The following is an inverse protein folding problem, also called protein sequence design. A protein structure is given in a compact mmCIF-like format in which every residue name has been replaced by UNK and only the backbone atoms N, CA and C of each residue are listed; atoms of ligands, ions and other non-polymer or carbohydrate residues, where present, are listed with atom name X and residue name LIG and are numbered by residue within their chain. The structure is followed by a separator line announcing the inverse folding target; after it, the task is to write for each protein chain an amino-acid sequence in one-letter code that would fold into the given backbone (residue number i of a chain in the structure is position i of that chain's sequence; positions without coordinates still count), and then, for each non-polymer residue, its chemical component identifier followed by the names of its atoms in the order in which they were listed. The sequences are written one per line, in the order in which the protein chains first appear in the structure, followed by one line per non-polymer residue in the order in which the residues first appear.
data_IF_280870745870
#
_entry.id   IF_280870745870
#
_cell.length_a   1.000
_cell.length_b   1.000
_cell.length_c   1.000
_cell.angle_alpha   90.00
_cell.angle_beta   90.00
_cell.angle_gamma   90.00
#
_symmetry.space_group_name_H-M   'P 1'
#
loop_
_entity.id
_entity.type
_entity.pdbx_description
1 polymer ?
#
# COMPACT_ATOMS: atom_id res chain seq x y z
N UNK A 1 -1.24 -28.40 -26.83
CA UNK A 1 -0.85 -26.86 -26.43
C UNK A 1 -2.28 -26.23 -25.51
N UNK A 2 -3.36 -26.58 -26.29
CA UNK A 2 -4.90 -25.62 -25.67
C UNK A 2 -4.83 -25.86 -24.44
N UNK A 3 -3.97 -26.20 -23.37
CA UNK A 3 -4.82 -26.09 -21.93
C UNK A 3 -3.98 -24.65 -21.16
N UNK A 4 -3.32 -24.05 -22.26
CA UNK A 4 -2.69 -23.11 -21.36
C UNK A 4 -2.96 -21.59 -22.02
N UNK A 5 -3.82 -21.60 -22.82
CA UNK A 5 -4.24 -20.33 -23.60
C UNK A 5 -5.84 -20.05 -22.35
N UNK A 6 -6.29 -21.54 -22.26
CA UNK A 6 -7.76 -21.58 -21.82
C UNK A 6 -7.44 -20.72 -20.15
N UNK A 7 -6.31 -21.26 -19.35
CA UNK A 7 -5.68 -20.48 -18.11
C UNK A 7 -5.65 -18.89 -18.18
N UNK A 8 -4.33 -18.25 -19.04
CA UNK A 8 -4.74 -17.02 -19.41
C UNK A 8 -5.77 -16.08 -19.38
N UNK A 9 -6.85 -16.99 -19.84
CA UNK A 9 -7.91 -16.41 -20.46
C UNK A 9 -9.20 -15.94 -19.07
N UNK A 10 -9.23 -17.26 -18.60
CA UNK A 10 -10.08 -16.85 -17.14
C UNK A 10 -9.11 -16.13 -15.88
N UNK A 11 -7.68 -15.86 -15.81
CA UNK A 11 -6.93 -15.21 -14.78
C UNK A 11 -7.70 -13.85 -15.66
N UNK A 12 -7.29 -13.31 -16.87
CA UNK A 12 -7.32 -12.14 -17.19
C UNK A 12 -9.05 -11.84 -16.91
N UNK A 13 -9.74 -12.62 -17.23
CA UNK A 13 -11.04 -12.79 -17.13
C UNK A 13 -11.81 -12.03 -15.49
N UNK A 14 -10.98 -13.03 -14.28
CA UNK A 14 -10.91 -12.53 -13.11
C UNK A 14 -10.38 -11.19 -12.88
N UNK A 15 -9.29 -10.65 -13.06
CA UNK A 15 -8.64 -9.56 -12.58
C UNK A 15 -9.42 -8.32 -13.40
N UNK A 16 -10.11 -8.63 -14.97
CA UNK A 16 -11.44 -8.00 -15.08
C UNK A 16 -13.07 -7.53 -14.38
N UNK A 17 -13.08 -8.82 -14.04
CA UNK A 17 -14.25 -8.85 -13.26
C UNK A 17 -14.14 -8.39 -11.53
N UNK A 18 -13.12 -8.49 -11.58
CA UNK A 18 -12.50 -8.26 -9.81
C UNK A 18 -12.61 -6.28 -10.04
N UNK A 19 -11.75 -5.82 -10.86
CA UNK A 19 -11.54 -4.29 -11.12
C UNK A 19 -13.43 -3.57 -11.15
N UNK A 20 -14.35 -4.40 -12.10
CA UNK A 20 -15.43 -3.85 -12.35
C UNK A 20 -16.39 -3.79 -10.68
N UNK A 21 -15.87 -4.96 -9.95
CA UNK A 21 -16.86 -5.03 -9.09
C UNK A 21 -16.23 -4.03 -7.79
N UNK A 22 -15.08 -3.53 -8.15
CA UNK A 22 -14.46 -2.63 -6.98
C UNK A 22 -15.49 -1.26 -7.42
N UNK A 23 -15.14 -0.78 -9.04
CA UNK A 23 -15.98 0.41 -9.17
C UNK A 23 -17.31 0.83 -8.94
N UNK A 24 -17.90 -0.27 -9.10
CA UNK A 24 -19.65 -0.34 -8.58
C UNK A 24 -19.69 -0.42 -7.60
N UNK A 25 -18.63 -1.10 -6.31
CA UNK A 25 -18.81 -0.96 -4.85
C UNK A 25 -18.38 0.16 -4.65
N UNK A 26 -17.29 0.82 -4.98
CA UNK A 26 -17.23 2.31 -4.95
C UNK A 26 -18.08 3.61 -5.55
N UNK A 27 -18.92 3.26 -5.96
CA UNK A 27 -19.88 3.95 -6.37
C UNK A 27 -19.26 4.84 -8.05
N UNK A 28 -18.39 4.84 -8.47
CA UNK A 28 -17.04 5.27 -9.52
C UNK A 28 -16.83 4.70 -10.82
N UNK A 29 -17.83 5.87 -11.90
CA UNK A 29 -17.37 5.42 -12.97
C UNK A 29 -16.50 5.03 -14.05
N UNK A 30 -15.27 6.07 -13.62
CA UNK A 30 -14.12 5.72 -14.50
C UNK A 30 -13.10 5.89 -12.94
N UNK A 31 -12.31 4.84 -13.21
CA UNK A 31 -11.39 4.23 -12.03
C UNK A 31 -10.07 3.74 -12.93
N UNK A 32 -9.16 3.80 -12.41
CA UNK A 32 -7.77 2.75 -13.07
C UNK A 32 -7.19 2.01 -12.36
N UNK A 33 -8.04 0.90 -12.56
CA UNK A 33 -7.91 -0.05 -11.53
C UNK A 33 -6.11 -1.09 -12.24
N UNK A 34 -5.37 -1.32 -11.49
CA UNK A 34 -3.94 -1.52 -12.15
C UNK A 34 -3.40 -3.00 -10.87
N UNK A 35 -2.36 -3.75 -11.51
CA UNK A 35 -2.31 -5.04 -10.29
C UNK A 35 -0.84 -5.01 -10.16
N UNK A 36 -0.16 -4.35 -9.50
CA UNK A 36 1.47 -4.63 -9.29
C UNK A 36 1.60 -4.45 -8.19
N UNK A 37 2.67 -4.75 -7.64
CA UNK A 37 3.51 -4.82 -6.40
C UNK A 37 2.38 -6.26 -5.11
N UNK A 38 3.18 -5.46 -3.87
CA UNK A 38 2.32 -6.72 -2.54
C UNK A 38 1.29 -5.85 -1.88
N UNK A 39 1.50 -4.62 -2.36
CA UNK A 39 0.41 -3.59 -1.18
C UNK A 39 -0.43 -3.02 -2.33
N UNK A 40 -1.73 -2.60 -1.65
CA UNK A 40 -2.94 -1.64 -1.67
C UNK A 40 -2.44 -0.01 -2.03
N UNK A 41 -2.85 0.44 -2.77
CA UNK A 41 -2.76 2.04 -2.42
C UNK A 41 -4.17 2.43 -3.56
N UNK A 42 -4.57 3.34 -3.00
CA UNK A 42 -5.94 3.91 -3.36
C UNK A 42 -5.34 5.43 -3.87
N UNK A 43 -5.74 5.73 -4.90
CA UNK A 43 -5.15 7.39 -5.80
C UNK A 43 -6.14 8.27 -5.75
N UNK A 44 -6.83 9.42 -6.36
CA UNK A 44 -7.71 9.62 -6.31
C UNK A 44 -8.82 9.20 -8.03
N UNK A 45 -8.04 8.52 -8.46
CA UNK A 45 -8.78 8.58 -10.10
C UNK A 45 -8.30 7.19 -10.17
N UNK A 46 -7.08 6.88 -9.67
CA UNK A 46 -6.57 4.77 -9.59
C UNK A 46 -6.58 4.58 -8.59
N UNK A 47 -6.28 3.44 -8.38
CA UNK A 47 -6.05 2.07 -7.68
C UNK A 47 -5.46 1.51 -7.94
N UNK A 48 -4.05 0.97 -7.35
CA UNK A 48 -2.98 -0.42 -7.67
C UNK A 48 -3.55 -1.23 -6.49
N UNK A 49 -3.96 -2.56 -7.01
CA UNK A 49 -4.16 -3.88 -5.94
C UNK A 49 -3.13 -5.08 -6.26
N UNK A 50 -2.36 -5.53 -5.23
CA UNK A 50 -1.55 -6.25 -5.32
C UNK A 50 -1.39 -7.92 -6.44
N UNK A 51 -0.31 -7.95 -6.81
CA UNK A 51 -0.22 -8.82 -8.20
C UNK A 51 -0.80 -9.88 -7.81
N UNK A 52 -1.13 -10.53 -9.11
CA UNK A 52 -2.19 -12.16 -8.83
C UNK A 52 -1.05 -13.02 -9.69
N UNK A 53 -0.08 -13.81 -8.67
CA UNK A 53 0.75 -15.00 -9.64
C UNK A 53 0.10 -15.79 -10.66
N UNK A 54 0.63 -16.32 -11.80
CA UNK A 54 -0.01 -16.91 -12.39
C UNK A 54 -0.07 -18.18 -12.13
N UNK A 55 -0.48 -18.27 -10.71
CA UNK A 55 -0.90 -19.89 -10.26
C UNK A 55 -1.81 -20.14 -9.09
N UNK A 56 -2.29 -18.22 -9.10
CA UNK A 56 -2.65 -17.95 -7.76
C UNK A 56 -4.04 -18.98 -6.83
N UNK A 57 -3.67 -19.56 -5.84
CA UNK A 57 -4.63 -20.04 -5.17
C UNK A 57 -5.67 -19.62 -5.16
N UNK A 58 -6.95 -20.13 -4.07
CA UNK A 58 -8.20 -19.95 -3.95
C UNK A 58 -8.00 -18.78 -2.77
N UNK A 59 -7.49 -19.15 -2.13
CA UNK A 59 -6.85 -18.18 -0.71
C UNK A 59 -6.60 -16.76 -1.16
N UNK A 60 -5.45 -16.78 -2.36
CA UNK A 60 -4.84 -15.54 -3.09
C UNK A 60 -5.78 -15.15 -3.89
N UNK A 61 -6.68 -15.35 -4.12
CA UNK A 61 -7.88 -14.89 -5.47
C UNK A 61 -9.12 -14.49 -4.20
N UNK A 62 -9.27 -14.64 -3.45
CA UNK A 62 -10.18 -14.25 -2.00
C UNK A 62 -9.50 -12.71 -1.51
N UNK A 63 -8.17 -13.23 -1.02
CA UNK A 63 -7.42 -12.08 -0.49
C UNK A 63 -7.57 -10.67 -1.67
N UNK A 64 -6.89 -10.97 -2.96
CA UNK A 64 -7.30 -10.09 -3.98
C UNK A 64 -8.74 -9.55 -3.91
N UNK A 65 -9.79 -9.75 -3.37
CA UNK A 65 -10.78 -9.59 -3.74
C UNK A 65 -10.85 -8.41 -2.33
N UNK A 66 -11.03 -9.04 -1.20
CA UNK A 66 -10.94 -8.06 0.20
C UNK A 66 -9.96 -7.31 -0.28
N UNK A 67 -8.75 -7.01 -0.53
CA UNK A 67 -7.79 -6.06 -1.35
C UNK A 67 -8.26 -4.86 -2.00
N UNK A 68 -9.32 -5.81 -3.21
CA UNK A 68 -10.33 -5.07 -4.11
C UNK A 68 -11.69 -3.90 -3.44
N UNK A 69 -12.12 -5.04 -2.92
CA UNK A 69 -13.61 -4.32 -2.09
C UNK A 69 -13.47 -2.50 -0.75
N UNK A 70 -12.20 -3.72 0.29
CA UNK A 70 -11.71 -2.46 1.05
C UNK A 70 -10.87 -1.01 0.00
N UNK A 71 -10.31 -1.13 -0.64
CA UNK A 71 -10.38 0.04 -1.67
C UNK A 71 -11.32 0.07 -2.33
N UNK A 72 -12.50 -0.09 -2.75
CA UNK A 72 -13.79 0.39 -2.74
C UNK A 72 -14.01 1.00 -2.20
N UNK A 73 -14.43 0.41 -0.36
CA UNK A 73 -14.90 1.34 0.46
C UNK A 73 -14.10 2.36 1.05
N UNK A 74 -13.01 2.34 0.56
CA UNK A 74 -12.40 3.87 1.31
C UNK A 74 -12.83 5.06 -0.40
N UNK A 75 -13.20 4.64 -1.46
CA UNK A 75 -13.71 5.28 -2.08
C UNK A 75 -14.78 5.77 -1.71
N UNK A 76 -15.57 4.59 -1.55
CA UNK A 76 -16.80 5.40 -1.47
C UNK A 76 -17.01 6.21 -0.09
N UNK A 77 -16.22 6.21 1.16
CA UNK A 77 -16.81 6.35 2.81
C UNK A 77 -16.05 7.36 3.43
N UNK A 78 -14.71 7.38 2.69
CA UNK A 78 -13.80 8.67 2.89
C UNK A 78 -13.83 9.48 2.26
N UNK A 79 -13.59 10.89 3.24
CA UNK A 79 -13.71 12.16 2.68
C UNK A 79 -11.89 12.28 2.97
N UNK A 80 -11.06 12.31 2.15
CA UNK A 80 -9.65 12.97 2.19
C UNK A 80 -9.39 14.20 2.92
N UNK A 81 -10.55 15.10 3.02
CA UNK A 81 -10.67 16.58 3.63
C UNK A 81 -10.17 16.48 5.31
N UNK A 82 -11.76 15.65 5.39
CA UNK A 82 -11.91 15.53 6.88
C UNK A 82 -10.74 14.68 7.38
N UNK A 83 -10.43 13.84 6.74
CA UNK A 83 -9.42 12.63 7.42
C UNK A 83 -8.33 13.88 7.41
N UNK A 84 -7.55 14.52 6.56
CA UNK A 84 -6.39 15.35 6.34
C UNK A 84 -7.01 16.72 7.16
N UNK A 85 -7.65 17.20 7.62
CA UNK A 85 -8.20 18.00 8.87
C UNK A 85 -8.22 17.99 10.42
N UNK A 86 -8.31 16.44 10.36
CA UNK A 86 -7.97 15.83 11.75
C UNK A 86 -6.92 14.59 12.17
N UNK A 87 -6.49 14.43 11.19
CA UNK A 87 -4.99 13.24 11.26
C UNK A 87 -3.97 13.97 11.96
N UNK A 88 -3.55 13.66 13.27
CA UNK A 88 -2.38 14.21 13.87
C UNK A 88 -0.93 14.24 12.94
N UNK A 89 0.03 15.15 13.89
CA UNK A 89 1.33 14.74 13.19
C UNK A 89 2.01 13.67 13.50
N UNK A 90 2.32 12.83 14.75
CA UNK A 90 3.23 12.32 15.19
C UNK A 90 3.10 11.50 14.38
N UNK A 91 3.75 10.01 13.84
CA UNK A 91 4.04 9.11 13.06
C UNK A 91 2.83 8.02 13.83
N UNK A 92 3.00 8.11 14.60
CA UNK A 92 2.71 6.90 15.45
C UNK A 92 1.28 6.77 15.86
N UNK A 93 0.68 8.24 16.44
CA UNK A 93 -0.28 8.75 16.24
C UNK A 93 -0.93 8.38 15.09
N UNK A 94 -0.65 9.41 13.61
CA UNK A 94 -1.15 8.86 12.72
C UNK A 94 -1.38 7.89 12.22
N UNK A 95 -0.43 6.50 12.51
CA UNK A 95 -0.55 5.21 11.80
C UNK A 95 -1.73 4.37 12.83
N UNK A 96 -2.02 5.25 14.12
CA UNK A 96 -3.32 4.87 15.07
C UNK A 96 -4.69 5.51 14.18
N UNK A 97 -4.47 6.62 13.77
CA UNK A 97 -5.45 7.07 13.47
C UNK A 97 -6.06 6.80 12.08
N UNK A 98 -5.14 6.36 10.86
CA UNK A 98 -4.95 5.62 9.82
C UNK A 98 -5.70 4.49 9.93
N UNK A 99 -5.52 3.59 10.65
CA UNK A 99 -5.99 2.42 10.95
C UNK A 99 -7.05 2.13 11.61
N UNK A 100 -7.96 3.36 12.73
CA UNK A 100 -9.04 3.38 12.66
C UNK A 100 -10.15 4.21 11.85
N UNK A 101 -9.79 4.98 10.95
CA UNK A 101 -10.50 5.28 9.49
C UNK A 101 -10.59 3.93 8.76
N UNK A 102 -9.52 2.81 8.60
CA UNK A 102 -9.55 2.05 7.93
C UNK A 102 -10.97 0.72 8.57
N UNK A 103 -10.68 0.37 9.91
CA UNK A 103 -11.72 -0.21 10.28
C UNK A 103 -13.12 0.63 10.28
N UNK A 104 -13.22 1.74 10.12
CA UNK A 104 -14.54 2.15 10.18
C UNK A 104 -15.00 2.06 8.15
N UNK A 105 -14.78 2.28 7.62
CA UNK A 105 -14.87 2.30 6.31
C UNK A 105 -14.69 0.41 6.18
N UNK A 106 -14.12 -0.23 5.76
CA UNK A 106 -14.45 -1.66 6.10
C UNK A 106 -15.63 -2.15 6.79
N UNK A 107 -15.60 -1.37 7.70
CA UNK A 107 -16.83 -1.93 8.56
C UNK A 107 -17.91 -1.72 8.36
N UNK A 108 -18.49 -0.23 7.87
CA UNK A 108 -19.77 0.24 7.20
C UNK A 108 -20.15 -1.07 5.97
N UNK A 109 -19.22 -1.27 4.87
CA UNK A 109 -19.51 -2.41 3.99
C UNK A 109 -19.36 -3.64 4.39
N UNK A 110 -18.79 -3.89 5.35
CA UNK A 110 -19.03 -5.58 5.95
C UNK A 110 -20.65 -5.49 6.69
N UNK A 111 -20.66 -4.87 7.45
CA UNK A 111 -22.20 -5.06 7.82
C UNK A 111 -23.78 -4.73 6.76
N UNK A 112 -23.06 -4.17 5.97
CA UNK A 112 -24.13 -3.65 4.58
C UNK A 112 -24.00 -5.34 3.58
N UNK A 113 -23.01 -5.86 3.17
CA UNK A 113 -22.13 -6.77 2.36
C UNK A 113 -21.82 -7.45 2.83
N UNK A 114 -22.38 -8.87 3.72
CA UNK A 114 -21.55 -9.90 4.06
C UNK A 114 -20.45 -10.77 3.42
N UNK A 115 -20.61 -10.94 1.61
CA UNK A 115 -19.90 -10.92 0.62
C UNK A 115 -18.52 -10.45 0.65
N UNK A 116 -18.59 -8.95 1.05
CA UNK A 116 -17.45 -8.16 1.23
C UNK A 116 -16.98 -8.46 2.23
N UNK A 117 -17.82 -8.54 3.67
CA UNK A 117 -16.93 -8.66 4.74
C UNK A 117 -16.47 -10.26 5.38
N UNK A 118 -16.94 -11.22 4.21
CA UNK A 118 -16.25 -12.21 3.93
C UNK A 118 -14.69 -12.51 2.85
N UNK A 119 -14.62 -11.64 2.24
CA UNK A 119 -13.42 -10.92 0.68
C UNK A 119 -12.79 -10.33 1.95
N UNK A 120 -13.01 -9.22 3.08
CA UNK A 120 -12.22 -8.30 4.00
C UNK A 120 -11.30 -9.22 5.20
N UNK A 121 -12.13 -10.28 5.31
CA UNK A 121 -11.67 -11.27 6.26
C UNK A 121 -10.56 -12.20 5.65
N UNK A 122 -10.62 -12.69 4.51
CA UNK A 122 -10.19 -13.47 3.92
C UNK A 122 -8.68 -12.43 3.90
N UNK A 123 -8.46 -11.49 3.07
CA UNK A 123 -7.68 -10.42 2.79
C UNK A 123 -6.93 -9.72 4.31
N UNK A 124 -7.65 -10.12 5.48
CA UNK A 124 -7.12 -9.71 6.60
C UNK A 124 -6.09 -10.75 7.52
N UNK A 125 -7.12 -11.82 6.89
CA UNK A 125 -5.97 -13.38 7.25
C UNK A 125 -4.86 -13.65 6.45
N UNK A 126 -4.80 -13.41 5.45
CA UNK A 126 -3.55 -13.34 4.59
C UNK A 126 -2.68 -12.66 4.80
N UNK A 127 -3.27 -11.07 5.62
CA UNK A 127 -2.26 -9.93 5.67
C UNK A 127 -1.28 -10.54 7.75
N UNK A 128 -1.92 -10.89 7.85
CA UNK A 128 -1.03 -11.31 9.25
C UNK A 128 -1.33 -13.07 9.41
N UNK A 129 -0.99 -13.75 8.12
CA UNK A 129 -0.97 -15.26 8.61
C UNK A 129 0.61 -15.70 8.80
N UNK A 130 1.28 -15.16 8.56
CA UNK A 130 2.89 -14.84 9.02
C UNK A 130 2.94 -13.73 10.00
N UNK A 131 2.58 -13.18 10.36
CA UNK A 131 2.97 -12.04 11.17
C UNK A 131 2.62 -12.16 12.83
N UNK A 132 3.37 -11.74 13.46
CA UNK A 132 3.47 -12.07 14.79
C UNK A 132 3.01 -10.06 15.38
N UNK A 133 2.40 -10.17 16.69
CA UNK A 133 2.05 -8.57 17.00
C UNK A 133 2.49 -9.17 18.46
N UNK A 134 3.25 -8.24 19.05
CA UNK A 134 4.00 -8.18 20.83
C UNK A 134 3.04 -8.25 21.60
N UNK A 135 2.93 -8.39 22.63
CA UNK A 135 2.01 -8.16 24.07
C UNK A 135 1.90 -6.67 24.39
N UNK A 136 1.38 -6.17 25.02
CA UNK A 136 0.79 -5.06 25.42
C UNK A 136 2.10 -4.61 26.48
N UNK A 137 2.71 -3.23 26.11
CA UNK A 137 3.79 -2.55 27.02
C UNK A 137 5.12 -3.57 26.50
N UNK A 138 5.33 -4.06 25.24
CA UNK A 138 6.39 -4.00 24.71
C UNK A 138 6.30 -3.98 22.83
N UNK A 139 5.05 -3.68 22.23
CA UNK A 139 4.91 -3.30 20.99
C UNK A 139 4.81 -1.69 20.93
N UNK A 140 5.72 -1.11 20.10
CA UNK A 140 5.79 0.05 18.93
C UNK A 140 4.53 0.66 19.00
N UNK A 141 3.83 2.06 18.55
CA UNK A 141 3.49 2.86 18.01
C UNK A 141 2.53 2.15 16.85
N UNK A 142 3.26 1.44 15.94
CA UNK A 142 2.90 0.55 14.95
C UNK A 142 1.87 -0.76 14.65
N UNK A 143 2.71 -1.54 16.02
CA UNK A 143 1.77 -1.97 16.98
C UNK A 143 0.71 -2.08 17.57
N UNK A 144 0.74 -1.11 18.07
CA UNK A 144 -0.92 -0.30 18.27
C UNK A 144 -1.62 0.21 17.52
N UNK A 145 -0.99 0.59 16.29
CA UNK A 145 -2.08 0.65 15.07
C UNK A 145 -2.66 -0.59 14.39
N UNK A 146 -1.51 -1.65 14.34
CA UNK A 146 -2.05 -3.13 14.09
C UNK A 146 -3.33 -3.57 14.92
N UNK A 147 -3.21 -3.08 16.42
CA UNK A 147 -4.13 -3.85 17.62
C UNK A 147 -5.55 -2.68 17.30
N UNK A 148 -5.36 -1.57 16.96
CA UNK A 148 -6.76 -0.57 17.09
C UNK A 148 -6.98 -0.84 16.01
N UNK A 149 -6.63 -1.58 14.71
CA UNK A 149 -7.64 -1.89 13.84
C UNK A 149 -8.20 -3.09 13.72
N UNK A 150 -8.15 -4.58 14.45
CA UNK A 150 -8.04 -5.24 14.44
C UNK A 150 -9.30 -5.54 15.88
N UNK A 151 -9.14 -5.03 16.78
CA UNK A 151 -10.05 -4.43 17.68
C UNK A 151 -11.16 -3.33 17.44
N UNK A 152 -10.78 -2.47 16.63
CA UNK A 152 -12.15 -1.78 16.31
C UNK A 152 -12.89 -2.07 15.18
N UNK A 153 -12.17 -3.17 13.82
CA UNK A 153 -12.98 -3.78 13.20
C UNK A 153 -13.93 -5.16 14.08
N UNK A 154 -13.56 -5.68 15.15
CA UNK A 154 -14.13 -6.96 15.72
C UNK A 154 -15.20 -6.23 16.25
N UNK A 155 -15.42 -5.10 17.09
CA UNK A 155 -16.34 -4.17 17.74
C UNK A 155 -17.41 -3.73 16.67
N UNK A 156 -16.80 -2.84 15.14
CA UNK A 156 -17.54 -2.60 14.93
C UNK A 156 -18.61 -3.12 13.41
N UNK A 157 -17.97 -5.03 13.79
CA UNK A 157 -18.85 -5.88 13.00
C UNK A 157 -18.94 -7.16 13.32
N UNK A 158 -18.65 -7.43 14.81
CA UNK A 158 -18.65 -8.64 15.66
C UNK A 158 -17.89 -9.58 14.79
N UNK A 159 -16.86 -9.64 13.79
CA UNK A 159 -15.98 -10.64 13.52
C UNK A 159 -14.58 -10.25 13.93
N UNK A 160 -14.46 -12.04 14.72
CA UNK A 160 -13.38 -12.02 15.26
C UNK A 160 -12.22 -11.46 14.08
N UNK A 161 -10.70 -11.63 14.84
CA UNK A 161 -9.27 -11.50 14.62
C UNK A 161 -9.23 -12.82 13.70
N UNK A 162 -7.83 -12.67 13.42
CA UNK A 162 -7.33 -13.73 12.62
C UNK A 162 -6.89 -14.49 13.65
N UNK A 163 -7.24 -16.22 13.45
CA UNK A 163 -6.90 -17.17 14.61
C UNK A 163 -5.36 -17.37 15.23
N UNK A 164 -4.27 -17.27 14.41
CA UNK A 164 -3.30 -17.11 15.19
C UNK A 164 -2.68 -16.11 15.65
N UNK A 165 -3.83 -14.81 15.66
CA UNK A 165 -3.62 -13.97 16.78
C UNK A 165 -4.48 -13.49 17.66
N UNK A 166 -5.37 -14.36 18.12
CA UNK A 166 -6.68 -14.54 19.11
C UNK A 166 -6.23 -14.51 20.39
N UNK A 167 -5.08 -15.62 20.28
CA UNK A 167 -3.86 -15.39 22.43
C UNK A 167 -3.58 -14.29 22.53
N UNK A 168 -3.06 -13.29 21.49
CA UNK A 168 -2.14 -11.88 21.84
C UNK A 168 -3.39 -11.06 22.02
N UNK A 169 -4.51 -10.97 21.07
CA UNK A 169 -6.07 -10.11 20.94
C UNK A 169 -6.42 -9.84 22.37
N UNK A 170 -6.77 -11.26 22.94
CA UNK A 170 -7.03 -11.27 24.38
C UNK A 170 -6.27 -10.75 24.90
N UNK A 171 -4.84 -10.65 25.43
CA UNK A 171 -4.11 -10.00 26.46
C UNK A 171 -4.45 -8.41 26.01
N UNK A 172 -4.62 -7.75 24.66
CA UNK A 172 -4.94 -6.41 24.19
C UNK A 172 -6.26 -5.83 24.85
N UNK A 173 -6.90 -6.69 24.31
CA UNK A 173 -8.40 -6.29 25.06
C UNK A 173 -8.76 -5.64 26.40
N UNK A 174 -7.97 -6.09 27.48
CA UNK A 174 -8.15 -5.75 28.79
C UNK A 174 -7.16 -4.21 28.77
N UNK A 175 -5.96 -4.03 28.34
CA UNK A 175 -5.32 -2.94 28.40
C UNK A 175 -6.13 -1.92 27.83
N UNK A 176 -6.21 -1.81 26.28
CA UNK A 176 -7.10 -0.92 25.48
C UNK A 176 -8.28 -0.66 26.63
N UNK A 177 -9.39 -1.27 27.30
CA UNK A 177 -10.75 -0.92 27.35
C UNK A 177 -9.86 -0.39 28.68
N UNK A 178 -9.29 -0.71 29.83
CA UNK A 178 -8.48 0.28 31.03
C UNK A 178 -8.26 1.49 30.53
N UNK A 179 -7.84 1.69 29.12
CA UNK A 179 -7.46 3.28 28.85
C UNK A 179 -8.61 3.93 27.93
N UNK A 180 -9.11 3.23 27.03
CA UNK A 180 -9.77 3.82 26.32
C UNK A 180 -11.19 4.04 26.72
N UNK A 181 -11.83 3.14 27.82
CA UNK A 181 -13.12 2.97 28.71
C UNK A 181 -13.81 2.69 27.52
N UNK A 182 -15.48 3.80 27.59
CA UNK A 182 -16.37 4.07 26.53
C UNK A 182 -15.75 4.53 24.95
N UNK A 183 -14.96 4.78 25.03
CA UNK A 183 -14.20 5.41 23.58
C UNK A 183 -14.75 4.07 22.63
N UNK A 184 -14.63 3.01 22.72
CA UNK A 184 -14.73 2.18 21.49
C UNK A 184 -16.43 2.20 21.55
N UNK A 185 -17.31 2.18 22.16
CA UNK A 185 -18.66 2.47 22.12
C UNK A 185 -18.95 3.47 21.49
N UNK A 186 -18.54 4.54 21.81
CA UNK A 186 -18.21 5.73 21.09
C UNK A 186 -18.39 6.28 19.07
N UNK A 187 -17.09 4.94 19.33
CA UNK A 187 -17.19 5.30 17.63
C UNK A 187 -17.80 4.15 16.73
N UNK A 188 -18.65 3.58 17.68
CA UNK A 188 -19.49 2.82 17.31
C UNK A 188 -20.98 3.57 16.76
N UNK A 189 -21.21 4.28 17.93
CA UNK A 189 -22.40 4.96 17.61
C UNK A 189 -22.28 6.76 16.72
N UNK A 190 -20.98 6.55 16.03
CA UNK A 190 -20.25 7.47 14.96
C UNK A 190 -19.53 6.98 14.19
N UNK A 191 -20.29 5.49 13.45
CA UNK A 191 -19.25 4.85 12.21
C UNK A 191 -19.59 5.47 10.70
N UNK A 192 -20.82 6.31 10.82
CA UNK A 192 -21.52 7.19 9.51
C UNK A 192 -21.19 8.04 10.04
N UNK A 193 -20.48 8.88 10.84
CA UNK A 193 -19.69 10.47 10.46
C UNK A 193 -17.80 10.10 10.75
N UNK A 194 -17.63 10.90 10.09
CA UNK A 194 -16.18 10.71 9.63
C UNK A 194 -15.74 11.44 10.26
N UNK A 195 -16.54 13.09 10.73
CA UNK A 195 -16.09 14.02 11.26
C UNK A 195 -16.10 13.89 13.08
N UNK A 196 -17.19 13.40 13.67
CA UNK A 196 -17.41 12.65 15.16
C UNK A 196 -16.53 11.52 15.16
N UNK A 197 -16.49 10.76 14.44
CA UNK A 197 -15.81 9.33 14.53
C UNK A 197 -13.88 9.94 14.77
N UNK A 198 -13.43 11.23 14.13
CA UNK A 198 -12.20 11.42 13.65
C UNK A 198 -12.21 12.15 15.26
N UNK A 199 -12.72 13.00 15.70
CA UNK A 199 -12.76 13.49 17.05
C UNK A 199 -12.77 12.75 18.10
N UNK A 200 -12.97 11.68 18.33
CA UNK A 200 -13.08 10.33 18.84
C UNK A 200 -12.08 9.70 18.77
N UNK A 201 -11.63 9.26 17.47
CA UNK A 201 -9.83 8.59 17.02
C UNK A 201 -9.03 9.42 17.77
N UNK A 202 -9.11 10.78 17.94
CA UNK A 202 -7.78 11.54 18.41
C UNK A 202 -8.00 11.46 19.84
N UNK A 203 -8.90 11.00 20.73
CA UNK A 203 -9.32 11.03 22.03
C UNK A 203 -8.63 9.65 22.37
N UNK A 204 -8.95 8.55 21.28
CA UNK A 204 -8.67 7.66 21.12
C UNK A 204 -7.12 7.23 21.70
N UNK A 205 -5.97 7.55 20.19
CA UNK A 205 -4.94 8.50 20.76
C UNK A 205 -4.17 8.54 22.09
N UNK A 206 -4.99 9.94 22.11
CA UNK A 206 -4.24 10.55 23.24
C UNK A 206 -4.38 9.57 24.82
N UNK A 207 -5.40 8.93 24.78
CA UNK A 207 -5.73 7.74 26.35
C UNK A 207 -5.02 6.34 25.83
N UNK A 208 -4.45 5.85 24.40
CA UNK A 208 -3.12 5.08 24.51
C UNK A 208 -1.97 5.73 24.70
N UNK A 209 -1.68 7.05 24.27
CA UNK A 209 -0.50 7.16 24.38
C UNK A 209 -0.11 8.06 26.14
N UNK A 210 -1.01 8.28 27.30
CA UNK A 210 -1.04 8.67 28.23
C UNK A 210 -0.11 7.89 29.11
N UNK A 211 -0.09 7.09 29.14
CA UNK A 211 0.49 5.68 29.69
C UNK A 211 2.54 5.10 28.60
N UNK A 212 2.44 5.53 27.77
CA UNK A 212 3.61 5.15 26.36
C UNK A 212 4.73 6.37 27.14
N UNK A 213 4.71 7.11 28.02
CA UNK A 213 6.00 8.28 28.58
C UNK A 213 6.50 9.42 27.92
N UNK A 214 5.79 10.17 27.14
CA UNK A 214 6.19 11.65 27.48
C UNK A 214 4.60 12.56 27.99
N UNK A 215 4.96 13.80 27.69
CA UNK A 215 4.21 14.55 29.43
C UNK A 215 4.14 16.01 28.35
N UNK A 216 3.82 15.81 26.58
CA UNK A 216 3.85 16.35 25.82
C UNK A 216 2.69 17.25 24.97
N UNK A 217 1.66 16.66 25.06
CA UNK A 217 0.43 17.91 25.02
C UNK A 217 -0.58 18.09 25.83
N UNK A 218 -0.70 19.32 26.24
CA UNK A 218 -1.59 19.61 26.76
C UNK A 218 -2.57 20.57 25.91
N UNK A 219 -4.18 20.01 25.49
CA UNK A 219 -4.76 20.85 24.46
C UNK A 219 -5.19 22.52 25.35
N UNK A 220 -4.20 23.32 25.07
CA UNK A 220 -4.07 24.71 25.48
C UNK A 220 -5.00 25.34 24.56
N UNK A 221 -5.64 26.15 24.86
CA UNK A 221 -6.56 26.97 24.05
C UNK A 221 -6.42 27.76 22.70
N UNK A 222 -6.38 27.09 21.28
CA UNK A 222 -6.59 27.88 20.43
C UNK A 222 -8.04 29.03 20.22
N UNK A 223 -8.00 29.91 21.37
CA UNK A 223 -9.52 30.68 21.49
C UNK A 223 -9.04 31.61 20.54
N UNK A 224 -9.21 31.64 19.30
CA UNK A 224 -8.95 33.03 18.44
C UNK A 224 -10.03 33.97 18.79
N UNK A 225 -9.80 34.84 19.78
CA UNK A 225 -10.46 35.91 19.81
C UNK A 225 -9.95 37.31 18.96
N UNK A 226 -10.24 37.06 17.55
CA UNK A 226 -10.64 38.01 16.80
C UNK A 226 -10.65 39.34 17.04
N UNK A 227 -10.08 40.07 18.06
CA UNK A 227 -10.12 41.70 18.19
C UNK A 227 -10.36 42.76 16.66
N UNK A 228 -11.12 43.47 16.16
CA UNK A 228 -10.81 44.29 15.64
C UNK A 228 -10.48 45.54 16.11
N UNK A 229 -9.70 46.48 15.73
CA UNK A 229 -9.17 47.60 16.16
C UNK A 229 -8.77 48.05 15.11
N UNK A 230 -8.76 49.38 14.01
CA UNK A 230 -7.96 50.19 13.09
C UNK A 230 -7.04 50.86 14.11
N UNK A 231 -6.07 51.88 13.00
CA UNK A 231 -5.79 52.58 13.17
C UNK A 231 -5.27 53.16 11.49
N UNK A 232 -5.32 54.19 11.22
CA UNK A 232 -5.04 54.60 9.97
C UNK A 232 -3.35 55.53 9.95
N UNK A 233 -2.72 55.57 9.05
CA UNK A 233 -1.46 56.53 9.19
C UNK A 233 -0.93 56.38 7.74
N UNK A 234 -1.74 57.32 6.79
CA UNK A 234 -0.91 57.78 6.21
C UNK A 234 0.48 58.45 5.74
N UNK A 235 1.62 58.13 4.74
CA UNK A 235 2.27 59.49 4.05
C UNK A 235 3.01 59.09 3.59
N UNK A 236 2.52 59.89 2.17
CA UNK A 236 3.35 59.53 0.67
C UNK A 236 4.41 59.81 0.92
N UNK A 237 5.58 59.35 -0.20
CA UNK A 237 6.17 60.31 -1.19
C UNK A 237 6.47 59.67 -2.32
N UNK A 238 6.58 60.40 -3.49
CA UNK A 238 6.48 60.23 -5.18
C UNK A 238 7.74 60.70 -5.74
N UNK A 239 7.74 59.52 -6.39
CA UNK A 239 8.16 59.96 -7.83
C UNK A 239 9.50 58.33 -8.38
N UNK A 240 8.60 57.73 -9.84
CA UNK A 240 8.80 58.13 -10.89
C UNK A 240 10.20 57.90 -11.71
N UNK A 241 9.99 57.31 -12.81
CA UNK A 241 10.92 57.10 -13.68
C UNK A 241 11.02 55.52 -14.32
N UNK A 242 10.05 55.47 -15.19
CA UNK A 242 9.71 54.21 -16.81
C UNK A 242 10.67 54.66 -17.75
N UNK A 243 11.08 53.31 -17.90
CA UNK A 243 11.40 52.93 -19.15
C UNK A 243 12.05 51.34 -19.41
N UNK A 244 12.38 51.15 -20.73
CA UNK A 244 12.08 49.80 -20.52
C UNK A 244 13.57 49.07 -21.69
N UNK A 245 13.77 47.69 -21.80
CA UNK A 245 14.53 47.11 -22.99
C UNK A 245 15.93 46.34 -22.30
N UNK A 246 15.72 45.16 -22.47
CA UNK A 246 17.12 43.75 -22.95
C UNK A 246 18.70 44.41 -23.21
N UNK A 247 19.16 43.10 -22.92
CA UNK A 247 20.73 43.36 -23.24
C UNK A 247 21.08 41.88 -22.84
N UNK A 248 21.36 41.14 -24.21
CA UNK A 248 22.05 39.89 -24.33
C UNK A 248 23.73 39.75 -24.47
N UNK A 249 24.49 39.59 -23.75
CA UNK A 249 25.51 38.76 -24.23
C UNK A 249 26.01 37.66 -22.97
N UNK A 250 26.20 36.31 -23.55
CA UNK A 250 27.33 35.86 -24.42
C UNK A 250 28.73 36.03 -24.55
N UNK A 251 29.53 34.80 -23.96
CA UNK A 251 30.86 34.73 -24.98
C UNK A 251 31.34 33.10 -23.82
N UNK A 252 31.69 32.32 -24.08
CA UNK A 252 32.35 31.35 -25.18
C UNK A 252 34.20 31.67 -25.54
N UNK A 253 34.34 30.26 -25.37
CA UNK A 253 35.82 29.99 -25.71
C UNK A 253 36.53 29.09 -24.26
N UNK A 254 37.29 28.49 -24.88
CA UNK A 254 37.47 27.54 -25.81
C UNK A 254 38.49 26.50 -25.86
N UNK A 255 38.64 25.54 -26.24
CA UNK A 255 39.25 23.65 -25.91
C UNK A 255 40.95 23.94 -25.98
N UNK A 256 41.83 23.16 -25.49
CA UNK A 256 43.27 23.14 -25.81
C UNK A 256 43.25 21.80 -24.58
N UNK A 257 44.80 20.36 -25.44
CA UNK A 257 44.90 19.42 -25.05
C UNK A 257 46.31 19.07 -24.51
N UNK A 258 45.91 17.54 -24.40
CA UNK A 258 46.98 16.61 -24.21
C UNK A 258 48.26 16.41 -23.11
N UNK A 259 48.43 15.32 -22.34
CA UNK A 259 49.58 14.63 -22.49
C UNK A 259 51.05 15.15 -22.04
N UNK A 260 51.53 14.20 -21.01
CA UNK A 260 52.63 13.75 -21.00
C UNK A 260 52.78 13.84 -18.69
N UNK A 261 52.54 12.40 -18.41
CA UNK A 261 53.70 11.36 -18.29
C UNK A 261 55.03 11.17 -17.24
N UNK A 262 54.82 10.28 -16.36
CA UNK A 262 55.59 9.34 -15.48
C UNK A 262 54.61 8.98 -14.45
N UNK A 263 55.09 7.85 -14.04
CA UNK A 263 56.73 6.46 -14.19
C UNK A 263 57.57 6.95 -12.78
N UNK A 264 57.67 5.45 -11.98
CA UNK A 264 57.43 4.23 -12.11
C UNK A 264 58.05 2.94 -11.41
N UNK A 265 58.13 1.63 -11.37
CA UNK A 265 58.34 0.89 -10.97
C UNK A 265 57.86 0.59 -9.28
N UNK A 266 57.82 -0.44 -8.77
CA UNK A 266 58.09 -2.14 -9.06
C UNK A 266 58.55 -3.05 -8.09
N UNK A 267 58.53 -4.21 -7.53
CA UNK A 267 57.99 -5.30 -8.23
C UNK A 267 57.41 -5.67 -7.19
N UNK A 268 57.50 -7.32 -7.45
CA UNK A 268 57.76 -8.63 -8.42
C UNK A 268 56.27 -9.79 -7.99
N UNK A 269 56.67 -10.82 -9.52
CA UNK A 269 56.71 -12.19 -9.61
C UNK A 269 56.48 -13.30 -8.06
N UNK A 270 55.98 -14.17 -8.05
CA UNK A 270 56.28 -15.71 -8.93
C UNK A 270 55.05 -16.50 -8.58
N UNK A 271 54.36 -17.57 -9.50
CA UNK A 271 54.50 -17.94 -10.52
C UNK A 271 54.59 -19.20 -10.82
N UNK A 272 53.73 -19.27 -12.02
CA UNK A 272 53.75 -21.03 -12.49
C UNK A 272 53.31 -22.34 -12.04
N UNK A 273 52.82 -23.75 -12.64
CA UNK A 273 52.34 -23.81 -13.58
C UNK A 273 51.91 -25.45 -13.91
N UNK A 274 51.13 -25.51 -15.45
CA UNK A 274 50.80 -27.06 -15.18
C UNK A 274 49.69 -27.15 -16.93
N UNK A 275 49.85 -28.00 -17.76
CA UNK A 275 49.27 -28.38 -18.65
C UNK A 275 49.67 -29.91 -19.01
N UNK A 276 48.67 -30.26 -20.49
CA UNK A 276 48.74 -31.57 -20.88
C UNK A 276 48.03 -32.52 -20.21
N UNK A 277 47.50 -33.76 -20.96
CA UNK A 277 46.91 -34.06 -22.47
C UNK A 277 45.97 -35.13 -22.36
N UNK A 278 45.42 -35.72 -23.30
CA UNK A 278 44.52 -36.97 -23.49
C UNK A 278 43.45 -37.28 -24.50
N UNK A 279 43.63 -38.05 -25.46
CA UNK A 279 42.81 -38.47 -26.43
C UNK A 279 41.79 -39.26 -26.39
N UNK A 280 40.77 -39.38 -27.56
CA UNK A 280 40.19 -40.64 -28.25
C UNK A 280 39.30 -41.06 -27.75
N UNK A 281 38.23 -41.67 -28.21
CA UNK A 281 37.45 -41.85 -29.61
C UNK A 281 35.99 -42.17 -29.61
N UNK A 282 35.13 -41.88 -30.88
CA UNK A 282 33.61 -42.78 -30.48
C UNK A 282 32.80 -42.28 -31.79
N UNK A 283 32.88 -42.30 -33.08
CA UNK A 283 32.42 -42.03 -34.09
C UNK A 283 31.34 -43.60 -34.37
N UNK A 284 29.92 -42.61 -34.90
CA UNK A 284 28.89 -43.62 -35.54
C UNK A 284 28.23 -42.42 -36.61
N UNK A 285 28.26 -42.47 -37.76
CA UNK A 285 27.03 -42.25 -38.82
C UNK A 285 25.84 -42.68 -38.61
N UNK A 286 24.91 -42.17 -39.35
CA UNK A 286 23.05 -42.44 -39.52
C UNK A 286 22.71 -41.77 -40.54
N UNK A 287 23.01 -41.57 -41.45
CA UNK A 287 22.38 -40.96 -42.79
C UNK A 287 20.93 -41.36 -42.92
N UNK A 288 20.28 -40.99 -43.71
CA UNK A 288 19.10 -40.84 -43.82
C UNK A 288 19.12 -41.54 -44.86
N UNK A 289 17.32 -42.00 -46.01
CA UNK A 289 16.74 -41.71 -46.47
C UNK A 289 15.68 -41.57 -47.11
N UNK A 290 15.42 -40.42 -47.72
CA UNK A 290 14.19 -40.19 -48.20
C UNK A 290 13.40 -41.24 -48.79
N UNK A 291 12.15 -41.67 -49.10
CA UNK A 291 11.81 -42.69 -50.17
C UNK A 291 10.37 -42.12 -50.17
N UNK A 292 10.24 -42.04 -51.68
CA UNK A 292 9.44 -41.38 -52.23
C UNK A 292 8.02 -42.35 -53.10
N UNK A 293 6.82 -42.14 -53.99
CA UNK A 293 6.29 -42.58 -54.73
C UNK A 293 4.84 -43.66 -54.09
N UNK A 294 3.99 -42.86 -54.44
CA UNK A 294 2.55 -43.06 -55.01
C UNK A 294 2.00 -44.48 -55.05
N UNK A 295 1.40 -45.01 -54.97
CA UNK A 295 0.10 -46.48 -54.95
C UNK A 295 -1.16 -46.38 -55.26
N UNK A 296 -1.63 -46.65 -56.52
CA UNK A 296 -3.11 -47.43 -56.50
C UNK A 296 -3.86 -47.90 -55.80
N UNK A 297 -4.65 -48.38 -54.99
CA UNK A 297 -5.93 -49.44 -55.15
C UNK A 297 -7.09 -48.75 -53.62
N UNK A 298 -8.21 -49.37 -53.81
CA UNK A 298 -9.13 -49.81 -54.81
C UNK A 298 -9.56 -51.25 -54.68
N UNK A 299 -10.07 -51.54 -53.99
CA UNK A 299 -11.65 -52.53 -53.59
C UNK A 299 -12.51 -52.07 -52.64
N UNK A 300 -14.08 -51.52 -52.52
CA UNK A 300 -15.28 -52.40 -52.62
C UNK A 300 -15.17 -53.06 -51.29
N UNK A 301 -16.88 -52.95 -50.88
CA UNK A 301 -17.47 -52.97 -49.54
C UNK A 301 -18.99 -52.43 -49.68
#
# INVERSE_FOLDING_TARGET
MSNHDSKFDKESQFLKSNAAALRAVAGVKECQVTYAGTDTHVGKDDVRLPALPPTATAAQKASLRGAADGAALWLAHHDPKTHKKHCPNPDGARAIFESAERARVEAIGANDLAGVGANLTAALNQRYENRQIEAPGSADEAGIAEVVRLLLREELTGAPPPQNLSMVMDLWRPWVKSRTGDLLDQLEATIDDQTAFAEISRRLIGALETDLGDASSNPDDDADEGSDEDDSGDSQSDQDGEQSAVGEDQSEGEDSQSMDDAGDSGSSQEGEMGEADGSEEGMSDGESPNADMTGHNADRG
#
